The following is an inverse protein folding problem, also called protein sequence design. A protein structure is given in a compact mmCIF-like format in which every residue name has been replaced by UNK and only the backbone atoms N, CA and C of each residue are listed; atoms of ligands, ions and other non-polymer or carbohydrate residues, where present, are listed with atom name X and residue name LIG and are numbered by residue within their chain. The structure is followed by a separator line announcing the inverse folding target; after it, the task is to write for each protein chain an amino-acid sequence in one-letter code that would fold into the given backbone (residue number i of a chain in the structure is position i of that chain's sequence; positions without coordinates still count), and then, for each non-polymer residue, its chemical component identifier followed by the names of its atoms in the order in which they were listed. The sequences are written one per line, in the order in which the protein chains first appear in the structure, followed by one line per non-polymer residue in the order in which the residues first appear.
data_IF_173398702276
#
_entry.id   IF_173398702276
#
_cell.length_a   1.000
_cell.length_b   1.000
_cell.length_c   1.000
_cell.angle_alpha   90.00
_cell.angle_beta   90.00
_cell.angle_gamma   90.00
#
_symmetry.space_group_name_H-M   'P 1'
#
loop_
_entity.id
_entity.type
_entity.pdbx_description
1 polymer ?
#
# COMPACT_ATOMS: atom_id res chain seq x y z
N UNK A 1 5.11 -24.25 -17.30
CA UNK A 1 3.63 -24.57 -17.05
C UNK A 1 3.14 -25.00 -17.62
N UNK A 2 2.37 -26.08 -17.63
CA UNK A 2 1.71 -26.66 -18.59
C UNK A 2 0.24 -25.97 -18.14
N UNK A 3 -0.95 -25.93 -19.18
CA UNK A 3 -2.33 -25.62 -18.89
C UNK A 3 -2.83 -26.68 -19.07
N UNK A 4 -4.22 -26.88 -18.86
CA UNK A 4 -4.76 -27.73 -18.96
C UNK A 4 -5.29 -28.44 -19.96
N UNK A 5 -5.17 -27.58 -20.86
CA UNK A 5 -5.29 -27.38 -22.55
C UNK A 5 -3.93 -28.41 -23.42
N UNK A 6 -3.03 -28.85 -22.83
CA UNK A 6 -1.66 -29.02 -22.85
C UNK A 6 -0.72 -27.98 -23.90
N UNK A 7 -0.88 -26.46 -23.30
CA UNK A 7 -0.42 -26.16 -24.09
C UNK A 7 0.74 -25.60 -23.03
N UNK A 8 1.97 -25.30 -23.13
CA UNK A 8 3.23 -24.61 -21.92
C UNK A 8 3.53 -22.96 -22.22
N UNK A 9 3.50 -22.41 -20.99
CA UNK A 9 3.48 -21.73 -20.96
C UNK A 9 5.52 -21.04 -20.70
N UNK A 10 5.78 -20.82 -21.55
CA UNK A 10 7.28 -19.87 -21.49
C UNK A 10 7.73 -18.47 -21.17
N UNK A 11 7.75 -18.16 -19.83
CA UNK A 11 7.71 -16.38 -19.76
C UNK A 11 9.15 -16.58 -20.53
N UNK A 12 8.50 -14.95 -21.19
CA UNK A 12 9.54 -13.89 -21.17
C UNK A 12 10.32 -13.35 -19.96
N UNK A 13 11.22 -13.12 -20.05
CA UNK A 13 12.12 -12.63 -18.65
C UNK A 13 12.51 -13.76 -17.37
N UNK A 14 13.12 -13.04 -16.42
CA UNK A 14 12.80 -13.69 -15.49
C UNK A 14 11.81 -13.36 -14.29
N UNK A 15 11.40 -14.41 -13.31
CA UNK A 15 10.37 -14.60 -12.04
C UNK A 15 11.09 -14.46 -10.93
N UNK A 16 10.50 -13.52 -10.27
CA UNK A 16 10.98 -13.83 -8.15
C UNK A 16 9.36 -14.26 -7.97
N UNK A 17 9.69 -15.27 -7.13
CA UNK A 17 8.62 -16.00 -6.17
C UNK A 17 8.11 -15.08 -5.37
N UNK A 18 6.44 -14.92 -5.23
CA UNK A 18 6.63 -13.85 -4.14
C UNK A 18 5.36 -14.39 -3.08
N UNK A 19 4.74 -13.52 -2.56
CA UNK A 19 3.47 -14.63 -1.56
C UNK A 19 2.52 -14.91 -2.28
N UNK A 20 1.24 -15.24 -1.92
CA UNK A 20 0.46 -15.32 -2.32
C UNK A 20 -0.76 -14.63 -2.68
N UNK A 21 -1.20 -14.58 -3.75
CA UNK A 21 -2.16 -13.17 -4.25
C UNK A 21 -1.58 -12.06 -4.68
N UNK A 22 -0.73 -11.54 -4.95
CA UNK A 22 0.51 -9.96 -5.00
C UNK A 22 -0.80 -9.46 -5.41
N UNK A 23 -1.24 -8.68 -4.35
CA UNK A 23 -2.58 -7.26 -4.95
C UNK A 23 -2.24 -6.00 -5.44
N UNK A 24 -0.88 -5.57 -4.90
CA UNK A 24 -0.40 -4.31 -5.14
C UNK A 24 0.87 -3.84 -5.04
N UNK A 25 1.72 -3.29 -5.93
CA UNK A 25 2.97 -3.37 -6.17
C UNK A 25 2.79 -1.76 -6.15
N UNK A 26 4.15 -1.47 -5.38
CA UNK A 26 4.82 0.21 -5.38
C UNK A 26 6.18 0.04 -5.86
N UNK A 27 6.71 1.24 -6.61
CA UNK A 27 7.87 1.49 -6.82
C UNK A 27 8.52 2.37 -6.24
N UNK A 28 10.12 2.50 -5.86
CA UNK A 28 10.72 3.60 -4.47
C UNK A 28 11.02 5.06 -5.80
N UNK A 29 11.07 6.15 -5.71
CA UNK A 29 11.53 6.56 -6.22
C UNK A 29 13.34 6.95 -7.33
N UNK A 30 13.99 5.88 -6.69
CA UNK A 30 15.24 5.67 -7.16
C UNK A 30 14.87 4.30 -7.71
N UNK A 31 14.24 3.60 -7.92
CA UNK A 31 13.90 2.58 -8.46
C UNK A 31 14.88 0.88 -7.98
N UNK A 32 15.09 1.39 -6.60
CA UNK A 32 16.21 0.73 -6.28
C UNK A 32 14.85 -0.51 -5.32
N UNK A 33 14.20 -0.30 -4.88
CA UNK A 33 13.09 -0.61 -3.74
C UNK A 33 11.65 -1.33 -4.23
N UNK A 34 10.95 -2.04 -4.40
CA UNK A 34 9.78 -2.38 -4.73
C UNK A 34 9.16 -3.45 -3.58
N UNK A 35 7.67 -2.34 -2.90
CA UNK A 35 7.41 -3.61 -2.02
C UNK A 35 6.16 -4.25 -2.76
N UNK A 36 5.57 -5.07 -1.89
CA UNK A 36 4.54 -5.82 -2.62
C UNK A 36 3.73 -6.25 -1.29
N UNK A 37 2.29 -6.14 -1.86
CA UNK A 37 1.05 -6.60 -0.57
C UNK A 37 0.85 -8.18 -1.53
N UNK A 38 0.70 -9.16 -0.18
CA UNK A 38 0.30 -10.37 -1.08
C UNK A 38 -1.26 -11.00 -0.32
N UNK A 39 -2.14 -10.78 -0.29
CA UNK A 39 -3.68 -10.95 0.30
C UNK A 39 -4.54 -12.39 -0.06
N UNK A 40 -3.62 -13.48 -0.21
CA UNK A 40 -4.31 -15.07 -0.57
C UNK A 40 -5.17 -15.00 0.82
N UNK A 41 -5.36 -16.22 0.53
CA UNK A 41 -5.88 -17.48 1.73
C UNK A 41 -4.79 -17.63 2.16
N UNK A 42 -3.30 -17.98 2.11
CA UNK A 42 -2.48 -17.86 3.17
C UNK A 42 -1.96 -16.45 4.31
N UNK A 43 -1.48 -16.41 5.49
CA UNK A 43 -0.66 -15.39 5.99
C UNK A 43 -0.53 -14.23 4.82
N UNK A 44 -1.33 -12.98 4.74
CA UNK A 44 -1.15 -11.79 4.67
C UNK A 44 0.19 -11.43 4.45
N UNK A 45 0.77 -10.74 3.54
CA UNK A 45 2.54 -10.43 3.96
C UNK A 45 2.53 -9.40 2.91
N UNK A 46 3.31 -8.40 3.44
CA UNK A 46 4.30 -7.20 3.14
C UNK A 46 5.60 -7.39 2.69
N UNK A 47 6.05 -7.23 1.61
CA UNK A 47 7.13 -7.48 1.02
C UNK A 47 7.95 -6.67 0.95
N UNK A 48 9.11 -6.36 0.97
CA UNK A 48 10.62 -5.60 0.50
C UNK A 48 11.35 -6.19 -0.23
N UNK A 49 12.06 -5.93 -1.55
CA UNK A 49 12.66 -6.18 -2.70
C UNK A 49 13.54 -5.12 -3.08
N UNK A 50 14.64 -5.36 -3.09
CA UNK A 50 15.58 -5.19 -3.99
C UNK A 50 15.39 -5.56 -5.63
N UNK A 51 15.03 -4.22 -6.21
CA UNK A 51 14.45 -4.59 -7.75
C UNK A 51 16.01 -4.54 -7.99
N UNK A 52 17.48 -4.70 -8.04
CA UNK A 52 18.35 -4.67 -8.92
C UNK A 52 19.05 -6.24 -8.85
N UNK A 53 18.87 -6.50 -7.40
CA UNK A 53 19.45 -7.85 -7.52
C UNK A 53 18.03 -9.09 -7.48
N UNK A 54 16.85 -8.51 -7.53
CA UNK A 54 15.47 -9.62 -7.63
C UNK A 54 15.61 -10.35 -6.69
N UNK A 55 15.99 -9.95 -5.41
CA UNK A 55 15.72 -10.38 -3.97
C UNK A 55 15.31 -9.76 -2.88
N UNK A 56 14.32 -10.71 -2.02
CA UNK A 56 13.55 -10.22 -1.30
C UNK A 56 14.40 -10.32 -0.23
N UNK A 57 14.27 -8.84 0.54
CA UNK A 57 15.10 -8.00 1.64
C UNK A 57 14.05 -8.27 2.60
N UNK A 58 13.09 -8.19 2.45
CA UNK A 58 11.92 -8.79 4.70
C UNK A 58 10.90 -9.14 3.69
N UNK A 59 10.07 -9.85 4.61
CA UNK A 59 8.64 -10.19 4.53
C UNK A 59 8.03 -9.90 6.20
N UNK A 60 7.21 -9.56 5.99
CA UNK A 60 6.84 -9.52 7.25
C UNK A 60 4.95 -9.33 6.92
N UNK A 61 4.68 -10.44 8.57
CA UNK A 61 3.17 -10.10 8.38
C UNK A 61 1.99 -8.95 8.54
N UNK A 62 0.91 -8.60 7.57
CA UNK A 62 0.12 -7.87 7.47
C UNK A 62 -0.90 -7.95 7.79
N UNK A 63 -2.00 -7.86 8.82
CA UNK A 63 -3.28 -8.73 9.10
C UNK A 63 -4.49 -7.50 8.14
N UNK A 64 -4.87 -7.67 7.66
CA UNK A 64 -6.42 -7.43 6.34
C UNK A 64 -5.49 -6.37 5.72
N UNK A 65 -4.29 -6.26 5.34
CA UNK A 65 -3.59 -5.24 4.08
C UNK A 65 -4.83 -5.07 2.63
N UNK A 66 -4.77 -4.23 1.90
CA UNK A 66 -5.46 -4.04 1.06
C UNK A 66 -4.89 -2.96 0.33
N UNK A 67 -5.12 -2.67 -0.80
CA UNK A 67 -4.63 -1.94 -2.15
C UNK A 67 -3.63 -0.91 -2.01
N UNK A 68 -3.66 -0.20 -0.68
CA UNK A 68 -2.91 1.05 -0.30
C UNK A 68 -1.52 0.64 -0.23
N UNK A 69 -0.89 1.29 -0.89
CA UNK A 69 0.34 1.06 -1.14
C UNK A 69 1.65 2.28 -1.41
N UNK A 70 2.62 2.65 -0.95
CA UNK A 70 3.10 3.91 -1.13
C UNK A 70 4.18 3.97 -0.59
N UNK A 71 5.60 3.78 -1.00
CA UNK A 71 6.79 4.97 -0.52
C UNK A 71 6.75 6.74 -0.61
N UNK A 72 7.53 6.75 0.82
CA UNK A 72 7.69 8.34 0.89
C UNK A 72 8.27 8.47 -0.07
N UNK A 73 8.51 9.97 -0.68
CA UNK A 73 9.30 10.65 -1.21
C UNK A 73 11.01 10.76 -1.18
N UNK A 74 11.22 10.42 -0.13
CA UNK A 74 12.76 10.39 0.53
C UNK A 74 12.83 8.80 0.42
N UNK A 75 12.10 7.59 0.50
CA UNK A 75 11.84 6.36 0.77
C UNK A 75 12.66 5.88 1.75
N UNK A 76 12.33 6.57 3.31
CA UNK A 76 12.68 6.32 4.06
C UNK A 76 11.50 5.59 5.21
N UNK A 77 10.38 5.86 4.50
CA UNK A 77 8.80 5.16 4.63
C UNK A 77 8.04 4.23 4.00
N UNK A 78 7.44 3.38 4.00
CA UNK A 78 6.86 2.68 3.40
C UNK A 78 4.72 2.44 4.53
N UNK A 79 4.24 3.16 3.28
CA UNK A 79 3.33 3.35 4.15
C UNK A 79 1.70 1.77 3.13
N UNK A 80 1.10 1.38 3.91
CA UNK A 80 0.27 0.02 3.33
C UNK A 80 -1.15 0.53 4.33
N UNK A 81 -2.17 0.20 3.60
CA UNK A 81 -3.64 0.25 3.99
C UNK A 81 -3.92 -0.90 4.99
N UNK A 82 -4.69 -0.62 6.02
CA UNK A 82 -4.80 -2.39 7.15
C UNK A 82 -6.23 -2.64 6.44
N UNK A 83 -6.84 -2.25 5.53
CA UNK A 83 -8.37 -2.57 4.86
C UNK A 83 -9.50 -2.78 6.51
N UNK A 84 -9.96 -3.77 6.95
CA UNK A 84 -11.30 -3.92 8.20
C UNK A 84 -10.48 -3.17 9.50
N UNK A 85 -9.16 -3.28 9.34
CA UNK A 85 -8.24 -2.82 10.89
C UNK A 85 -8.58 -1.15 10.71
N UNK A 86 -9.50 -1.01 9.83
CA UNK A 86 -9.67 1.00 9.59
C UNK A 86 -8.70 1.88 10.29
N UNK A 87 -7.43 1.41 9.40
CA UNK A 87 -6.51 2.29 9.50
C UNK A 87 -5.22 2.11 8.55
N UNK A 88 -3.98 2.87 8.22
CA UNK A 88 -3.04 3.26 7.61
C UNK A 88 -1.96 2.84 8.35
N UNK A 89 -1.02 1.67 7.93
CA UNK A 89 0.17 1.36 8.82
C UNK A 89 1.61 2.35 8.38
N UNK A 90 2.26 2.73 9.21
CA UNK A 90 3.57 3.28 8.42
C UNK A 90 4.82 2.52 8.84
N UNK A 91 5.42 2.01 7.92
CA UNK A 91 7.05 1.30 8.54
C UNK A 91 7.82 2.22 7.93
N UNK A 92 8.95 1.85 8.88
CA UNK A 92 10.35 2.64 8.66
C UNK A 92 11.14 1.07 8.08
N UNK A 93 11.71 1.99 7.20
CA UNK A 93 12.49 1.47 6.07
C UNK A 93 14.17 1.22 6.78
N UNK A 94 14.99 0.59 7.59
CA UNK A 94 16.09 0.72 8.13
C UNK A 94 16.96 -0.86 7.93
N UNK A 95 17.55 -0.83 7.34
CA UNK A 95 18.98 -1.83 7.14
C UNK A 95 17.94 -2.74 6.22
N UNK A 96 17.11 -2.35 5.10
CA UNK A 96 16.42 -3.39 4.41
C UNK A 96 15.35 -4.17 5.44
N UNK A 97 14.89 -3.96 6.59
CA UNK A 97 13.95 -4.25 7.06
C UNK A 97 12.86 -3.29 7.48
N UNK A 98 11.45 -3.67 7.36
CA UNK A 98 9.87 -3.27 7.77
C UNK A 98 9.75 -2.92 9.09
N UNK A 99 10.02 -1.79 9.71
CA UNK A 99 9.47 -1.74 11.39
C UNK A 99 8.51 -1.22 11.38
N UNK A 100 7.57 -1.06 11.74
CA UNK A 100 6.17 -0.56 12.34
C UNK A 100 6.94 0.80 12.80
N UNK A 101 6.27 1.44 12.42
CA UNK A 101 6.79 3.17 12.93
C UNK A 101 5.41 3.61 13.60
N UNK A 102 4.31 3.64 12.99
CA UNK A 102 3.44 4.50 13.26
C UNK A 102 1.70 3.93 12.49
N UNK A 103 0.43 4.14 13.09
CA UNK A 103 -0.60 4.18 12.52
C UNK A 103 -1.43 5.35 12.64
N UNK A 104 -2.60 5.62 11.47
CA UNK A 104 -3.59 6.83 11.23
C UNK A 104 -4.61 5.62 10.80
N UNK A 105 -5.50 6.20 12.46
CA UNK A 105 -6.92 5.63 12.23
C UNK A 105 -7.99 6.42 12.13
N UNK A 106 -8.31 5.60 11.00
CA UNK A 106 -9.71 6.54 10.39
C UNK A 106 -10.58 6.54 11.23
N UNK A 107 -11.11 5.07 12.16
CA UNK A 107 -12.00 5.29 12.71
C UNK A 107 -11.76 3.73 14.11
N UNK A 108 -13.05 3.34 14.46
CA UNK A 108 -13.11 2.05 15.37
C UNK A 108 -12.79 0.79 14.18
N UNK A 109 -12.31 -0.12 14.74
CA UNK A 109 -11.73 -1.46 14.14
C UNK A 109 -13.67 -2.03 13.77
N UNK A 110 -13.45 -3.34 12.51
CA UNK A 110 -14.20 -3.56 12.65
C UNK A 110 -15.22 -3.95 14.10
N UNK A 111 -16.58 -4.42 13.83
CA UNK A 111 -17.97 -4.07 12.66
C UNK A 111 -17.99 -2.88 11.83
N UNK A 112 -16.91 -1.48 12.33
CA UNK A 112 -17.24 -0.41 11.41
C UNK A 112 -16.22 -0.69 10.23
N UNK A 113 -17.60 -0.30 9.41
CA UNK A 113 -17.21 -0.23 7.70
C UNK A 113 -16.95 1.14 7.34
N UNK A 114 -15.06 1.00 6.96
CA UNK A 114 -14.64 2.43 6.54
C UNK A 114 -13.83 1.53 5.59
N UNK A 115 -12.55 0.88 5.38
CA UNK A 115 -12.16 -0.25 4.82
C UNK A 115 -11.12 0.97 4.11
N UNK A 116 -9.98 1.18 4.20
CA UNK A 116 -9.22 2.44 3.54
C UNK A 116 -8.57 1.20 2.47
N UNK A 117 -8.54 2.04 1.21
CA UNK A 117 -8.37 1.31 -0.27
C UNK A 117 -7.31 1.87 -0.62
N UNK A 118 -7.03 2.78 -1.67
CA UNK A 118 -5.64 3.78 -2.62
C UNK A 118 -5.39 4.73 -1.57
N UNK A 119 -4.27 5.01 -1.16
CA UNK A 119 -3.34 5.98 -0.36
C UNK A 119 -2.74 6.72 -1.26
N UNK A 120 -2.37 7.88 -1.65
CA UNK A 120 -1.02 8.72 -2.09
C UNK A 120 -0.88 9.88 -1.20
N UNK A 121 0.79 10.58 -1.17
CA UNK A 121 1.59 11.20 0.03
C UNK A 121 2.19 12.21 -0.74
N UNK A 122 1.77 13.68 0.34
CA UNK A 122 2.44 14.62 -0.52
C UNK A 122 3.02 15.30 0.78
N UNK A 123 4.67 14.90 0.71
CA UNK A 123 5.65 14.74 1.84
C UNK A 123 5.99 16.33 2.20
N UNK A 124 6.03 16.81 1.14
CA UNK A 124 6.48 18.30 1.00
C UNK A 124 5.35 19.56 2.21
N UNK A 125 3.91 18.84 1.65
CA UNK A 125 2.80 19.38 2.63
C UNK A 125 2.59 18.40 4.35
N UNK A 126 3.02 17.46 4.48
CA UNK A 126 2.71 16.31 5.49
C UNK A 126 1.54 15.56 5.09
N UNK A 127 0.93 15.21 3.84
CA UNK A 127 -0.46 15.06 4.02
C UNK A 127 -0.28 13.75 3.44
N UNK A 128 -1.35 12.87 3.97
CA UNK A 128 -1.76 11.81 3.62
C UNK A 128 -2.94 11.55 3.21
N UNK A 129 -3.47 11.00 1.87
CA UNK A 129 -4.65 10.71 1.04
C UNK A 129 -5.12 9.93 0.97
N UNK A 130 -5.96 9.28 1.61
CA UNK A 130 -7.05 8.04 2.15
C UNK A 130 -8.57 7.96 1.25
N UNK A 131 -8.55 7.11 -0.10
CA UNK A 131 -9.83 6.64 -0.42
C UNK A 131 -10.43 5.47 0.21
N UNK A 132 -11.07 5.58 0.50
CA UNK A 132 -11.90 4.46 2.01
C UNK A 132 -13.51 3.54 0.73
N UNK A 133 -13.36 2.31 0.41
CA UNK A 133 -14.50 1.58 -0.38
C UNK A 133 -15.67 1.81 0.97
N UNK A 134 -16.02 1.58 1.92
CA UNK A 134 -17.35 0.72 2.56
C UNK A 134 -17.82 2.31 2.96
N UNK A 135 -17.43 3.18 3.18
CA UNK A 135 -18.24 4.47 3.28
C UNK A 135 -17.49 5.78 2.23
N UNK A 136 -17.63 5.08 1.25
CA UNK A 136 -17.20 6.39 -0.12
C UNK A 136 -16.45 7.54 0.16
N UNK A 137 -15.79 7.40 0.91
CA UNK A 137 -15.14 9.06 1.36
C UNK A 137 -13.55 9.23 1.16
N UNK A 138 -13.08 10.12 0.88
CA UNK A 138 -11.64 10.34 0.71
C UNK A 138 -11.68 11.27 2.16
N UNK A 139 -10.22 10.78 2.82
CA UNK A 139 -9.77 11.10 3.55
C UNK A 139 -8.42 11.83 3.47
N UNK A 140 -8.23 13.39 4.02
CA UNK A 140 -6.96 14.22 4.26
C UNK A 140 -6.48 13.96 5.56
N UNK A 141 -5.50 13.58 5.77
CA UNK A 141 -4.60 13.05 7.17
C UNK A 141 -3.31 13.87 7.43
N UNK A 142 -3.21 14.69 8.57
CA UNK A 142 -1.81 15.24 8.67
C UNK A 142 -0.84 14.04 9.35
N UNK A 143 0.50 13.79 8.43
CA UNK A 143 1.37 13.23 8.80
C UNK A 143 2.14 13.22 10.01
N UNK A 144 1.65 14.07 10.14
CA UNK A 144 3.04 15.00 11.90
C UNK A 144 2.35 14.51 13.68
N UNK A 145 1.08 14.89 13.23
CA UNK A 145 -0.14 14.73 14.20
C UNK A 145 -0.90 14.12 14.28
N UNK A 146 -1.44 13.24 12.94
CA UNK A 146 -2.10 12.02 12.63
C UNK A 146 -3.50 12.70 13.07
N UNK A 147 -4.00 13.87 12.77
CA UNK A 147 -5.25 14.60 12.54
C UNK A 147 -6.21 14.03 11.34
N UNK A 148 -7.06 13.71 11.13
CA UNK A 148 -7.81 13.54 10.22
C UNK A 148 -8.45 15.69 9.89
N UNK A 149 -7.75 16.03 8.68
CA UNK A 149 -8.06 17.44 8.56
C UNK A 149 -9.80 17.66 7.80
N UNK A 150 -9.64 16.51 6.56
CA UNK A 150 -10.93 16.64 6.22
C UNK A 150 -11.13 15.24 5.30
N UNK A 151 -12.40 15.31 5.65
CA UNK A 151 -13.50 14.29 5.22
C UNK A 151 -14.47 14.49 4.27
N UNK A 152 -14.10 13.72 2.75
CA UNK A 152 -15.05 14.30 1.58
C UNK A 152 -15.61 13.10 0.83
N UNK A 153 -17.17 12.95 1.43
CA UNK A 153 -18.42 11.67 0.86
C UNK A 153 -17.88 11.77 -0.75
N UNK A 154 -17.85 10.99 -1.57
CA UNK A 154 -17.38 10.55 -2.56
C UNK A 154 -19.27 10.05 -3.21
N UNK A 155 -19.01 9.89 -4.69
CA UNK A 155 -20.75 9.36 -4.86
C UNK A 155 -20.26 8.22 -5.20
N UNK A 156 -19.50 7.44 -4.78
CA UNK A 156 -19.39 5.97 -5.52
C UNK A 156 -17.79 5.29 -4.21
N UNK A 157 -18.01 3.88 -4.86
CA UNK A 157 -16.56 3.02 -4.17
C UNK A 157 -15.47 3.46 -4.60
N UNK A 158 -14.26 3.81 -4.32
CA UNK A 158 -13.24 4.45 -4.45
C UNK A 158 -12.45 3.72 -4.08
N UNK A 159 -11.32 3.21 -5.17
CA UNK A 159 -10.36 1.84 -4.71
C UNK A 159 -9.01 2.85 -4.67
N UNK A 160 -8.76 3.29 -5.22
CA UNK A 160 -7.21 4.04 -5.64
C UNK A 160 -7.67 5.65 -6.02
N UNK A 161 -6.46 6.51 -5.56
CA UNK A 161 -5.82 7.43 -5.37
C UNK A 161 -4.80 8.14 -5.87
N UNK A 162 -4.96 9.28 -6.83
CA UNK A 162 -3.34 9.69 -7.58
C UNK A 162 -3.33 11.43 -7.33
N UNK A 163 -2.16 11.56 -6.74
CA UNK A 163 -1.91 12.86 -6.70
C UNK A 163 -1.27 13.02 -8.02
N UNK A 164 -1.58 14.31 -9.05
CA UNK A 164 -0.54 15.03 -10.13
C UNK A 164 0.96 15.20 -9.62
N UNK A 165 1.58 15.70 -10.86
CA UNK A 165 2.91 15.25 -10.62
C UNK A 165 3.22 17.25 -9.49
N UNK A 166 2.77 17.98 -9.72
CA UNK A 166 2.88 19.62 -9.15
C UNK A 166 1.84 19.31 -8.04
N UNK A 167 1.52 18.40 -7.42
CA UNK A 167 0.97 18.28 -5.92
C UNK A 167 -0.91 19.26 -6.01
N UNK A 168 -1.03 19.61 -7.39
CA UNK A 168 -2.39 20.54 -7.34
C UNK A 168 -3.94 19.91 -6.91
N UNK A 169 -3.42 18.14 -7.94
CA UNK A 169 -4.74 17.62 -8.10
C UNK A 169 -5.00 16.08 -7.59
N UNK A 170 -6.13 15.63 -7.50
CA UNK A 170 -6.04 14.32 -6.80
C UNK A 170 -7.52 13.88 -7.84
N UNK A 171 -6.76 12.58 -8.54
CA UNK A 171 -7.61 11.63 -9.17
C UNK A 171 -7.90 10.76 -8.72
#
# INVERSE_FOLDING_TARGET
VMLPNGWSLSPAGRSLALGDLPLNIAVSASKKLIAVTNNGQSNQTLQLIDARKEKILDNIEIRRSWLGLKFSSDEKYLFASGGNDNWILQYAITHHKLILKDSFKLGKKWPTKISPAGIDIDDARHLLYVVTKDNNSLYVINLQNKQILQQVILDGEAYTCLLSADKKELY
#
